data_IF_295329376030
#
_entry.id   IF_295329376030
#
_cell.length_a   1.000
_cell.length_b   1.000
_cell.length_c   1.000
_cell.angle_alpha   90.00
_cell.angle_beta   90.00
_cell.angle_gamma   90.00
#
_symmetry.space_group_name_H-M   'P 1'
#
loop_
_entity.id
_entity.type
_entity.pdbx_description
1 polymer ?
#
# COMPACT_ATOMS: atom_id res chain seq x y z
N UNK A 1 -10.75 15.83 -31.24
CA UNK A 1 -10.31 14.15 -31.77
C UNK A 1 -10.21 13.58 -30.17
N UNK A 2 -9.21 14.21 -29.43
CA UNK A 2 -8.24 13.13 -28.22
C UNK A 2 -9.75 13.64 -26.68
N UNK A 3 -10.31 15.06 -27.08
CA UNK A 3 -11.08 15.27 -25.56
C UNK A 3 -12.41 14.78 -25.90
N UNK A 4 -12.83 13.85 -27.46
CA UNK A 4 -14.56 13.30 -27.38
C UNK A 4 -14.05 12.40 -27.05
N UNK A 5 -12.92 11.23 -26.64
CA UNK A 5 -13.09 10.38 -26.97
C UNK A 5 -12.95 9.54 -24.95
N UNK A 6 -12.97 10.81 -24.44
CA UNK A 6 -13.39 10.89 -22.92
C UNK A 6 -12.74 9.52 -22.20
N UNK A 7 -10.89 9.54 -22.59
CA UNK A 7 -10.29 8.84 -21.74
C UNK A 7 -9.60 9.69 -20.54
N UNK A 8 -9.20 8.57 -19.76
CA UNK A 8 -9.10 9.45 -18.37
C UNK A 8 -7.64 8.80 -17.97
N UNK A 9 -6.76 9.43 -17.74
CA UNK A 9 -5.38 8.76 -17.54
C UNK A 9 -5.11 8.96 -15.96
N UNK A 10 -4.99 7.66 -14.74
CA UNK A 10 -4.60 7.48 -13.90
C UNK A 10 -2.86 7.18 -13.73
N UNK A 11 -2.31 7.96 -13.38
CA UNK A 11 -0.96 7.97 -12.52
C UNK A 11 -0.72 6.84 -11.44
N UNK A 12 0.36 5.83 -11.25
CA UNK A 12 0.19 5.08 -10.10
C UNK A 12 1.45 5.45 -9.27
N UNK A 13 0.95 5.15 -8.24
CA UNK A 13 1.95 5.87 -7.18
C UNK A 13 2.29 4.94 -6.05
N UNK A 14 3.32 4.30 -6.12
CA UNK A 14 3.71 3.23 -4.86
C UNK A 14 3.87 3.66 -3.80
N UNK A 15 3.49 3.08 -2.86
CA UNK A 15 4.04 3.65 -1.42
C UNK A 15 5.46 3.77 -1.39
N UNK A 16 6.33 4.67 -0.92
CA UNK A 16 7.39 4.65 -0.94
C UNK A 16 8.42 5.37 -1.93
N UNK A 17 7.70 5.90 -3.01
CA UNK A 17 8.22 5.97 -4.35
C UNK A 17 7.76 7.04 -5.00
N UNK A 18 8.35 7.98 -6.20
CA UNK A 18 7.74 8.86 -6.70
C UNK A 18 6.85 8.46 -7.84
N UNK A 19 5.72 8.96 -8.24
CA UNK A 19 4.53 8.49 -9.36
C UNK A 19 5.40 8.29 -10.37
N UNK A 20 5.02 7.14 -10.92
CA UNK A 20 5.31 7.36 -12.23
C UNK A 20 4.54 7.91 -13.52
N UNK A 21 5.15 8.60 -14.38
CA UNK A 21 4.37 9.38 -15.11
C UNK A 21 4.83 8.86 -16.55
N UNK A 22 5.38 8.31 -16.87
CA UNK A 22 5.55 7.19 -18.26
C UNK A 22 4.54 6.24 -18.80
N UNK A 23 4.04 5.55 -17.86
CA UNK A 23 2.87 4.96 -17.83
C UNK A 23 1.75 4.60 -17.39
N UNK A 24 0.84 5.85 -17.67
CA UNK A 24 -0.58 5.96 -16.97
C UNK A 24 -1.38 4.55 -17.42
N UNK A 25 -2.22 4.46 -16.55
CA UNK A 25 -3.77 3.54 -16.48
C UNK A 25 -4.63 4.51 -17.21
N UNK A 26 -5.19 4.19 -18.50
CA UNK A 26 -5.74 4.40 -19.34
C UNK A 26 -7.43 3.91 -19.22
N UNK A 27 -8.01 4.92 -18.29
CA UNK A 27 -9.65 4.39 -17.88
C UNK A 27 -10.51 5.51 -19.19
N UNK A 28 -11.59 4.27 -19.59
CA UNK A 28 -13.07 5.27 -20.26
C UNK A 28 -14.23 4.35 -19.72
N UNK A 29 -14.87 5.73 -20.00
CA UNK A 29 -16.83 5.13 -19.03
C UNK A 29 -17.14 3.88 -20.26
N UNK A 30 -16.58 3.98 -21.71
CA UNK A 30 -17.23 2.61 -22.19
C UNK A 30 -16.50 1.30 -22.24
N UNK A 31 -15.39 1.45 -21.30
CA UNK A 31 -14.60 -0.06 -20.66
C UNK A 31 -14.60 -0.53 -19.26
N UNK A 32 -15.71 0.17 -18.79
CA UNK A 32 -16.17 0.05 -17.43
C UNK A 32 -16.25 1.04 -16.17
N UNK A 33 -15.96 2.23 -16.79
CA UNK A 33 -15.90 3.17 -16.12
C UNK A 33 -15.04 3.86 -15.76
N UNK A 34 -14.48 4.95 -15.03
CA UNK A 34 -13.66 5.53 -13.98
C UNK A 34 -13.45 5.52 -12.75
N UNK A 35 -13.95 4.44 -12.38
CA UNK A 35 -14.06 4.71 -10.69
C UNK A 35 -12.64 3.77 -10.00
N UNK A 36 -12.30 4.47 -9.00
CA UNK A 36 -11.18 3.54 -7.93
C UNK A 36 -11.39 2.21 -8.68
N UNK A 37 -12.25 1.20 -8.19
CA UNK A 37 -12.84 -0.13 -8.19
C UNK A 37 -12.23 -0.45 -9.95
N UNK A 38 -12.85 0.53 -10.98
CA UNK A 38 -12.21 -0.17 -12.40
C UNK A 38 -10.99 0.00 -12.79
N UNK A 39 -9.96 1.26 -11.98
CA UNK A 39 -8.54 1.12 -11.38
C UNK A 39 -7.84 -0.10 -11.28
N UNK A 40 -8.39 -0.09 -9.87
CA UNK A 40 -7.70 -1.51 -9.29
C UNK A 40 -7.94 -2.71 -10.36
N UNK A 41 -9.13 -2.97 -11.21
CA UNK A 41 -9.54 -3.90 -11.89
C UNK A 41 -8.56 -4.22 -12.81
N UNK A 42 -7.99 -2.70 -13.65
CA UNK A 42 -6.94 -2.58 -14.69
C UNK A 42 -5.85 -3.05 -14.30
N UNK A 43 -5.57 -3.00 -12.88
CA UNK A 43 -3.93 -3.34 -12.44
C UNK A 43 -3.98 -5.41 -12.55
N UNK A 44 -4.85 -5.19 -11.49
CA UNK A 44 -4.98 -7.01 -10.90
C UNK A 44 -6.55 -6.75 -10.42
N UNK A 45 -7.31 -7.96 -10.68
CA UNK A 45 -8.51 -7.84 -10.35
C UNK A 45 -8.33 -8.37 -8.87
N UNK A 46 -7.27 -8.74 -8.04
CA UNK A 46 -7.37 -9.56 -6.79
C UNK A 46 -6.78 -8.08 -5.63
N UNK A 47 -6.42 -7.22 -6.30
CA UNK A 47 -6.23 -6.14 -5.81
C UNK A 47 -7.11 -5.73 -4.90
N UNK A 48 -8.81 -5.39 -5.49
CA UNK A 48 -10.02 -4.84 -4.78
C UNK A 48 -9.65 -5.43 -3.39
N UNK A 49 -9.97 -6.78 -3.34
CA UNK A 49 -10.00 -8.00 -2.31
C UNK A 49 -8.71 -6.95 -0.66
N UNK A 50 -7.89 -6.55 -1.03
CA UNK A 50 -6.59 -6.39 -0.21
C UNK A 50 -6.44 -4.89 -0.32
N UNK A 51 -7.19 -3.88 -0.90
CA UNK A 51 -7.26 -2.47 -0.86
C UNK A 51 -8.38 -1.94 0.51
N UNK A 52 -7.25 -1.38 1.35
CA UNK A 52 -7.84 -0.49 2.53
C UNK A 52 -8.45 0.47 2.16
N UNK A 53 -7.47 1.32 1.69
CA UNK A 53 -7.93 3.09 0.82
C UNK A 53 -7.29 3.10 -0.15
N UNK A 54 -7.57 4.32 -0.93
CA UNK A 54 -6.68 4.82 -1.87
C UNK A 54 -6.52 6.08 -1.41
N UNK A 55 -5.45 6.81 -1.72
CA UNK A 55 -4.51 8.01 -1.53
C UNK A 55 -4.77 8.60 -3.28
N UNK A 56 -6.02 9.94 -3.26
CA UNK A 56 -5.78 10.55 -4.58
C UNK A 56 -5.15 12.03 -4.28
N UNK A 57 -4.70 11.95 -5.57
CA UNK A 57 -3.99 13.30 -5.65
C UNK A 57 -4.60 13.96 -6.84
N UNK A 58 -5.31 14.97 -7.09
CA UNK A 58 -5.45 15.81 -8.80
C UNK A 58 -7.21 15.82 -8.37
N UNK A 59 -7.67 16.75 -9.68
CA UNK A 59 -8.52 17.38 -10.01
C UNK A 59 -10.20 16.49 -9.09
N UNK A 60 -9.80 15.17 -9.02
CA UNK A 60 -10.95 14.49 -8.54
C UNK A 60 -11.09 14.51 -6.89
N UNK A 61 -9.73 15.23 -6.38
CA UNK A 61 -10.22 15.37 -4.60
C UNK A 61 -9.66 16.43 -4.59
N UNK A 62 -10.80 17.03 -3.44
CA UNK A 62 -11.03 18.34 -3.03
C UNK A 62 -9.73 18.98 -2.33
N UNK A 63 -9.03 18.21 -1.47
CA UNK A 63 -8.15 17.76 -0.44
C UNK A 63 -6.25 17.29 -0.89
N UNK A 64 -5.75 17.59 -0.81
CA UNK A 64 -4.29 16.68 -1.29
C UNK A 64 -3.43 16.11 -0.12
N UNK A 65 -3.20 15.38 0.25
CA UNK A 65 -3.85 14.18 -0.69
C UNK A 65 -5.24 13.43 0.22
N UNK A 66 -6.11 13.25 -0.55
CA UNK A 66 -7.43 12.72 -0.07
C UNK A 66 -7.91 11.56 0.18
N UNK A 67 -8.39 10.58 1.09
CA UNK A 67 -8.70 9.29 1.42
C UNK A 67 -10.03 9.13 1.00
N UNK A 68 -9.81 8.02 -0.15
CA UNK A 68 -11.09 7.86 -1.12
C UNK A 68 -11.23 6.14 -0.99
N UNK A 69 -12.92 6.04 -0.81
CA UNK A 69 -12.76 4.46 -1.14
C UNK A 69 -13.10 4.04 -3.17
N UNK A 70 -13.56 3.02 -2.98
CA UNK A 70 -13.67 1.76 -4.29
C UNK A 70 -14.10 2.62 -5.16
N UNK A 71 -15.55 3.22 -4.86
CA UNK A 71 -16.83 3.98 -5.61
C UNK A 71 -16.20 5.43 -5.56
N UNK A 72 -15.45 6.07 -5.21
CA UNK A 72 -14.63 7.49 -5.63
C UNK A 72 -14.34 7.13 -7.30
N UNK A 73 -14.61 8.41 -8.09
CA UNK A 73 -14.39 8.74 -9.30
C UNK A 73 -13.54 9.54 -9.45
N UNK A 74 -12.28 9.16 -10.40
CA UNK A 74 -10.94 9.50 -11.25
C UNK A 74 -11.57 10.44 -12.29
N UNK A 75 -10.43 11.38 -12.18
CA UNK A 75 -10.12 12.08 -13.33
C UNK A 75 -9.14 12.23 -14.05
N UNK A 76 -8.75 12.70 -15.24
CA UNK A 76 -7.58 12.27 -15.82
C UNK A 76 -6.53 13.17 -15.33
N UNK A 77 -5.62 12.71 -15.20
CA UNK A 77 -3.79 13.43 -14.95
C UNK A 77 -4.08 13.28 -13.30
N UNK A 78 -5.16 12.45 -12.66
CA UNK A 78 -4.73 11.84 -11.02
C UNK A 78 -3.90 10.98 -11.08
N UNK A 79 -3.52 11.21 -9.71
CA UNK A 79 -1.92 10.15 -9.35
C UNK A 79 -2.51 9.63 -8.12
N UNK A 80 -2.37 8.26 -8.15
CA UNK A 80 -3.38 7.27 -6.98
C UNK A 80 -2.27 6.49 -6.56
N UNK A 81 -2.28 6.40 -5.16
CA UNK A 81 -1.59 5.48 -4.61
C UNK A 81 -2.32 4.48 -3.25
N UNK A 82 -2.32 3.35 -3.65
CA UNK A 82 -3.37 2.12 -3.16
C UNK A 82 -2.52 1.59 -1.75
N UNK A 83 -3.45 1.63 -0.87
CA UNK A 83 -2.78 1.04 0.63
C UNK A 83 -3.50 0.12 0.94
N UNK A 84 -2.86 -1.51 0.80
CA UNK A 84 -3.34 -2.57 0.94
C UNK A 84 -3.45 -2.97 2.54
N UNK A 85 -4.56 -3.51 2.94
CA UNK A 85 -4.47 -4.18 4.31
C UNK A 85 -3.39 -5.09 4.94
N UNK A 86 -3.19 -4.74 5.58
CA UNK A 86 -2.24 -5.36 6.61
C UNK A 86 -2.67 -6.46 7.00
N UNK A 87 -2.01 -7.45 6.84
CA UNK A 87 -2.70 -9.03 7.67
C UNK A 87 -2.27 -8.98 8.76
N UNK A 88 -2.71 -8.33 10.22
CA UNK A 88 -1.94 -8.09 11.13
C UNK A 88 -1.54 -9.45 12.11
N UNK A 89 -1.80 -10.44 11.48
CA UNK A 89 -2.27 -11.51 12.23
C UNK A 89 -0.77 -12.25 12.40
N UNK A 90 0.14 -12.28 10.57
CA UNK A 90 1.38 -12.66 10.55
C UNK A 90 2.29 -12.11 11.60
N UNK A 91 2.20 -10.89 11.62
CA UNK A 91 3.30 -10.01 11.73
C UNK A 91 3.42 -9.79 13.32
N UNK A 92 2.14 -10.26 14.07
CA UNK A 92 1.79 -10.50 15.37
C UNK A 92 2.55 -11.70 16.13
N UNK A 93 2.70 -12.35 15.31
CA UNK A 93 3.21 -13.81 15.65
C UNK A 93 4.48 -14.09 15.81
N UNK A 94 5.19 -13.32 14.96
CA UNK A 94 6.93 -13.34 14.90
C UNK A 94 7.17 -12.68 16.17
N UNK A 95 6.57 -11.31 16.57
CA UNK A 95 7.22 -10.80 17.44
C UNK A 95 6.89 -11.26 19.09
N UNK A 96 5.95 -12.57 19.58
CA UNK A 96 5.68 -13.01 20.33
C UNK A 96 6.71 -14.33 20.17
N UNK A 97 6.70 -14.89 19.47
CA UNK A 97 8.01 -16.11 19.43
C UNK A 97 9.41 -15.38 19.98
N UNK A 98 9.83 -14.09 19.03
CA UNK A 98 11.29 -13.65 19.18
C UNK A 98 11.69 -13.12 20.84
N UNK A 99 10.14 -12.84 21.05
CA UNK A 99 10.55 -12.12 22.48
C UNK A 99 10.34 -13.08 23.30
N UNK A 100 9.14 -14.56 23.41
CA UNK A 100 9.97 -15.52 24.57
C UNK A 100 11.38 -15.86 24.49
N UNK A 101 11.99 -15.66 23.20
CA UNK A 101 13.43 -16.60 22.99
C UNK A 101 14.41 -15.63 23.57
N UNK A 102 13.81 -13.90 23.54
CA UNK A 102 15.15 -12.78 24.22
C UNK A 102 15.19 -13.35 25.66
N UNK A 103 13.79 -13.69 26.52
CA UNK A 103 13.50 -13.31 27.57
C UNK A 103 13.85 -14.88 28.14
N UNK A 104 14.11 -15.76 27.58
CA UNK A 104 14.48 -17.01 27.65
C UNK A 104 16.03 -17.04 27.92
N UNK A 105 16.64 -16.17 27.04
CA UNK A 105 18.03 -16.14 27.04
C UNK A 105 18.96 -15.38 28.06
N UNK A 106 18.07 -14.23 28.36
CA UNK A 106 18.41 -13.18 29.95
C UNK A 106 17.80 -13.82 30.81
N UNK A 107 17.02 -14.84 30.87
CA UNK A 107 16.46 -15.72 32.63
C UNK A 107 18.27 -16.55 32.58
N UNK A 108 18.48 -16.90 31.23
CA UNK A 108 19.60 -18.59 31.54
C UNK A 108 20.94 -17.53 31.93
N UNK A 109 21.38 -16.50 31.00
CA UNK A 109 22.37 -15.42 31.57
C UNK A 109 22.43 -15.04 32.50
N UNK A 110 20.99 -14.74 33.24
CA UNK A 110 21.02 -14.24 34.80
C UNK A 110 21.59 -15.44 35.73
N UNK A 111 21.03 -16.68 35.76
CA UNK A 111 21.41 -18.16 36.52
C UNK A 111 22.96 -18.67 36.32
N UNK A 112 23.28 -18.24 34.87
CA UNK A 112 24.79 -18.33 34.76
C UNK A 112 26.05 -17.25 34.67
N UNK A 113 26.33 -16.70 35.67
CA UNK A 113 27.45 -15.89 35.93
C UNK A 113 28.77 -16.37 35.33
N UNK A 114 28.90 -16.17 33.86
CA UNK A 114 30.21 -16.76 33.24
C UNK A 114 31.68 -16.35 33.80
N UNK A 115 31.84 -17.22 34.44
CA UNK A 115 33.25 -17.07 35.22
C UNK A 115 33.97 -16.62 33.71
N UNK A 116 34.22 -15.38 33.51
CA UNK A 116 35.23 -14.84 32.94
C UNK A 116 36.87 -14.92 33.20
N UNK A 117 37.02 -15.90 33.44
CA UNK A 117 38.67 -16.40 33.72
C UNK A 117 39.35 -15.36 32.68
N UNK A 118 40.03 -14.62 33.77
CA UNK A 118 40.99 -13.58 32.73
C UNK A 118 42.32 -14.92 32.35
N UNK A 119 42.56 -14.59 31.06
CA UNK A 119 43.66 -14.63 30.29
C UNK A 119 44.43 -13.34 30.22
N UNK A 120 45.50 -13.38 31.47
CA UNK A 120 47.06 -12.44 31.44
C UNK A 120 47.10 -12.57 33.40
#
# INVERSE_FOLDING_TARGET
MWEEMGLVRVYTKPQGQQPDFSDPVVLSADRGGCSVEDFCNHIHRSLIKDVKYVLVWGSSARHYPQHCGLGHSLQDEDVVQIVKKKNTDFSRKKRKEGEAASNHIRQVLHEYPIERKRLH
#
